data_IF_799795742045
#
_entry.id   IF_799795742045
#
_cell.length_a   1.000
_cell.length_b   1.000
_cell.length_c   1.000
_cell.angle_alpha   90.00
_cell.angle_beta   90.00
_cell.angle_gamma   90.00
#
_symmetry.space_group_name_H-M   'P 1'
#
loop_
_entity.id
_entity.type
_entity.pdbx_description
1 polymer ?
#
# COMPACT_ATOMS: atom_id res chain seq x y z
N UNK A 1 -17.68 -18.14 31.83
CA UNK A 1 -18.75 -17.36 31.85
C UNK A 1 -18.51 -15.83 32.04
N UNK A 2 -18.50 -15.38 33.25
CA UNK A 2 -17.99 -14.18 33.62
C UNK A 2 -16.56 -13.37 33.18
N UNK A 3 -15.69 -14.06 32.97
CA UNK A 3 -14.48 -13.82 32.35
C UNK A 3 -14.49 -13.58 30.88
N UNK A 4 -15.09 -15.08 29.58
CA UNK A 4 -15.72 -14.18 28.79
C UNK A 4 -16.20 -13.09 28.46
N UNK A 5 -17.40 -12.58 28.98
CA UNK A 5 -18.42 -11.89 28.72
C UNK A 5 -17.69 -10.37 28.88
N UNK A 6 -16.08 -10.23 30.03
CA UNK A 6 -15.50 -9.41 30.17
C UNK A 6 -14.48 -8.92 28.95
N UNK A 7 -13.91 -10.30 28.53
CA UNK A 7 -12.80 -9.97 27.52
C UNK A 7 -13.61 -9.52 26.14
N UNK A 8 -14.85 -10.09 25.76
CA UNK A 8 -15.79 -9.49 24.92
C UNK A 8 -16.26 -8.22 24.70
N UNK A 9 -16.30 -7.23 26.00
CA UNK A 9 -16.52 -6.27 26.23
C UNK A 9 -15.11 -5.23 25.98
N UNK A 10 -14.09 -5.81 25.89
CA UNK A 10 -12.68 -5.69 26.04
C UNK A 10 -12.44 -5.70 24.48
N UNK A 11 -12.19 -6.20 23.98
CA UNK A 11 -12.55 -6.33 21.91
C UNK A 11 -13.57 -5.58 21.79
N UNK A 12 -14.62 -5.38 22.38
CA UNK A 12 -15.49 -4.35 21.96
C UNK A 12 -14.90 -2.89 22.17
N UNK A 13 -14.16 -2.41 23.40
CA UNK A 13 -14.04 -1.09 23.41
C UNK A 13 -12.47 -1.26 22.38
N UNK A 14 -11.66 -2.23 22.13
CA UNK A 14 -10.62 -1.47 21.25
C UNK A 14 -10.90 -1.79 19.77
N UNK A 15 -12.20 -2.38 19.36
CA UNK A 15 -12.89 -1.73 17.73
C UNK A 15 -13.45 -0.03 18.04
N UNK A 16 -13.90 0.28 19.38
CA UNK A 16 -14.61 1.54 19.39
C UNK A 16 -13.27 2.44 19.18
N UNK A 17 -12.14 1.97 20.18
CA UNK A 17 -10.62 2.64 19.68
C UNK A 17 -10.09 2.87 18.73
N UNK A 18 -10.07 1.86 17.93
CA UNK A 18 -9.94 1.89 16.87
C UNK A 18 -10.79 2.92 15.28
N UNK A 19 -12.02 3.15 15.98
CA UNK A 19 -13.01 3.36 14.91
C UNK A 19 -12.92 5.31 15.41
N UNK A 20 -12.35 5.48 17.08
CA UNK A 20 -12.28 7.05 17.25
C UNK A 20 -11.28 7.86 16.67
N UNK A 21 -9.85 6.57 16.29
CA UNK A 21 -8.83 7.19 16.06
C UNK A 21 -8.22 7.12 14.61
N UNK A 22 -9.22 6.54 13.71
CA UNK A 22 -9.23 6.33 12.52
C UNK A 22 -9.04 7.42 11.99
N UNK A 23 -9.46 8.50 11.90
CA UNK A 23 -8.99 9.92 11.01
C UNK A 23 -7.56 10.51 11.45
N UNK A 24 -6.58 10.28 12.55
CA UNK A 24 -5.41 10.68 13.06
C UNK A 24 -4.42 10.05 12.30
N UNK A 25 -5.04 8.60 11.61
CA UNK A 25 -3.71 7.85 10.64
C UNK A 25 -3.74 8.25 8.94
N UNK A 26 -2.59 8.45 8.96
CA UNK A 26 -2.33 9.36 7.72
C UNK A 26 -0.94 8.62 6.54
N UNK A 27 -0.75 7.54 7.72
CA UNK A 27 0.60 6.28 7.04
C UNK A 27 0.17 5.24 6.59
N UNK A 28 0.75 4.71 5.48
CA UNK A 28 0.34 3.34 5.13
C UNK A 28 0.54 2.06 5.91
N UNK A 29 2.02 2.56 6.41
CA UNK A 29 2.38 1.65 7.73
C UNK A 29 1.82 1.39 8.60
N UNK A 30 1.29 2.26 9.26
CA UNK A 30 -0.01 2.38 10.70
C UNK A 30 -1.60 1.87 10.31
N UNK A 31 -1.93 2.40 8.88
CA UNK A 31 -3.08 1.47 8.40
C UNK A 31 -2.70 -0.07 8.34
N UNK A 32 -1.69 -0.47 7.82
CA UNK A 32 -1.24 -1.90 7.71
C UNK A 32 -1.62 -2.37 9.24
N UNK A 33 -0.70 -1.80 10.08
CA UNK A 33 -1.18 -2.13 11.60
C UNK A 33 -1.88 -2.80 12.15
N UNK A 34 -3.04 -1.40 11.63
CA UNK A 34 -4.79 -1.17 12.14
C UNK A 34 -5.69 -2.15 11.83
N UNK A 35 -5.34 -2.98 10.43
CA UNK A 35 -5.58 -3.94 9.55
C UNK A 35 -5.96 -5.22 10.21
N UNK A 36 -4.29 -5.62 10.62
CA UNK A 36 -3.92 -6.70 11.30
C UNK A 36 -4.54 -6.77 12.49
N UNK A 37 -4.49 -5.66 13.55
CA UNK A 37 -5.13 -5.34 15.01
C UNK A 37 -6.56 -5.61 14.65
N UNK A 38 -7.24 -4.95 13.62
CA UNK A 38 -8.68 -5.19 13.32
C UNK A 38 -9.49 -6.40 13.22
N UNK A 39 -8.34 -7.36 12.60
CA UNK A 39 -8.33 -9.37 12.08
C UNK A 39 -8.24 -9.57 13.36
N UNK A 40 -6.97 -9.18 14.30
CA UNK A 40 -6.98 -10.22 15.54
C UNK A 40 -8.25 -10.23 16.47
N UNK A 41 -8.76 -8.98 16.75
CA UNK A 41 -10.75 -8.43 17.39
C UNK A 41 -11.53 -9.55 16.93
N UNK A 42 -11.28 -9.14 15.71
CA UNK A 42 -12.31 -10.19 14.87
C UNK A 42 -12.61 -12.11 15.21
N UNK A 43 -11.35 -12.16 15.21
CA UNK A 43 -10.89 -13.87 15.13
C UNK A 43 -11.52 -13.70 16.73
N UNK A 44 -10.51 -13.09 17.91
CA UNK A 44 -10.97 -13.82 18.90
C UNK A 44 -12.39 -12.78 19.57
N UNK A 45 -13.12 -12.06 19.06
CA UNK A 45 -14.23 -12.08 19.06
C UNK A 45 -15.21 -13.32 18.80
N UNK A 46 -15.27 -13.68 17.55
CA UNK A 46 -15.64 -15.21 16.70
C UNK A 46 -15.27 -16.19 18.08
N UNK A 47 -14.08 -16.66 18.65
CA UNK A 47 -13.65 -17.41 19.65
C UNK A 47 -14.57 -17.49 21.09
N UNK A 48 -14.75 -16.05 21.38
CA UNK A 48 -15.34 -15.61 22.30
C UNK A 48 -16.85 -15.46 22.12
N UNK A 49 -17.06 -15.43 21.15
CA UNK A 49 -18.83 -15.53 20.58
C UNK A 49 -19.57 -16.71 20.71
N UNK A 50 -18.47 -17.63 20.49
CA UNK A 50 -19.00 -19.34 20.17
C UNK A 50 -18.85 -19.75 21.18
N UNK A 51 -18.73 -19.12 22.35
CA UNK A 51 -18.82 -19.90 23.78
C UNK A 51 -19.89 -19.42 24.65
N UNK A 52 -20.85 -18.80 24.14
CA UNK A 52 -22.16 -18.40 24.74
C UNK A 52 -23.29 -18.58 24.18
N UNK A 53 -24.19 -19.02 25.00
CA UNK A 53 -25.85 -18.99 24.60
C UNK A 53 -25.96 -18.15 23.69
N UNK A 54 -27.09 -18.60 22.48
CA UNK A 54 -27.95 -17.90 21.67
C UNK A 54 -28.34 -16.70 22.16
N UNK A 55 -29.25 -16.46 22.83
CA UNK A 55 -29.45 -15.18 24.19
C UNK A 55 -28.38 -14.54 24.34
N UNK A 56 -27.17 -14.65 24.59
CA UNK A 56 -25.69 -13.90 25.01
C UNK A 56 -24.86 -13.13 23.62
N UNK A 57 -25.20 -13.77 22.68
CA UNK A 57 -24.52 -13.90 21.23
C UNK A 57 -24.99 -12.60 20.77
N UNK A 58 -24.49 -12.01 20.49
CA UNK A 58 -24.70 -10.47 19.20
C UNK A 58 -23.59 -10.25 18.20
N UNK A 59 -23.59 -11.23 17.40
CA UNK A 59 -22.22 -11.32 16.30
C UNK A 59 -22.31 -10.34 15.30
N UNK A 60 -23.84 -9.91 14.82
CA UNK A 60 -24.06 -9.38 13.87
C UNK A 60 -23.47 -7.27 14.00
N UNK A 61 -23.90 -7.02 14.99
CA UNK A 61 -23.80 -5.72 15.72
C UNK A 61 -21.95 -5.70 15.63
N UNK A 62 -21.30 -6.50 16.26
CA UNK A 62 -19.77 -6.45 16.02
C UNK A 62 -18.91 -6.92 14.23
N UNK A 63 -20.28 -7.53 13.71
CA UNK A 63 -19.64 -7.93 12.31
C UNK A 63 -19.88 -6.48 11.35
N UNK A 64 -21.18 -5.92 11.42
CA UNK A 64 -21.06 -4.61 10.62
C UNK A 64 -20.40 -3.93 11.05
N UNK A 65 -19.80 -3.49 12.29
CA UNK A 65 -18.81 -2.82 12.78
C UNK A 65 -17.17 -3.17 12.19
N UNK A 66 -16.95 -4.02 12.22
CA UNK A 66 -15.94 -4.98 11.80
C UNK A 66 -15.60 -4.27 10.27
N UNK A 67 -16.63 -5.11 9.43
CA UNK A 67 -16.97 -4.91 8.25
C UNK A 67 -16.46 -3.44 7.33
N UNK A 68 -17.84 -2.24 8.35
CA UNK A 68 -17.28 -1.38 7.85
C UNK A 68 -15.81 -0.46 8.00
N UNK A 69 -15.21 -0.94 9.52
CA UNK A 69 -13.85 -0.26 9.48
C UNK A 69 -12.82 -0.52 8.77
N UNK A 70 -13.04 -1.97 8.26
CA UNK A 70 -12.16 -2.64 7.36
C UNK A 70 -12.11 -2.45 6.01
N UNK A 71 -13.35 -1.96 5.80
CA UNK A 71 -13.35 -1.23 3.92
C UNK A 71 -12.70 -0.06 4.24
N UNK A 72 -13.04 0.81 5.32
CA UNK A 72 -12.64 2.65 6.07
C UNK A 72 -11.02 2.00 5.31
N UNK A 73 -10.55 1.29 6.17
CA UNK A 73 -9.18 1.59 5.79
C UNK A 73 -8.82 1.02 5.03
N UNK A 74 -8.88 0.26 4.11
CA UNK A 74 -8.51 -0.10 2.61
C UNK A 74 -8.80 0.52 1.76
N UNK A 75 -9.94 1.84 1.79
CA UNK A 75 -9.97 2.74 1.21
C UNK A 75 -9.17 3.58 1.00
N UNK A 76 -9.03 4.19 2.76
CA UNK A 76 -7.77 5.30 2.76
C UNK A 76 -6.36 4.79 2.22
N UNK A 77 -5.99 3.39 2.61
CA UNK A 77 -5.11 2.86 2.04
C UNK A 77 -4.64 2.75 0.05
N UNK A 78 -5.68 2.37 -0.02
CA UNK A 78 -5.93 2.50 -1.86
C UNK A 78 -5.90 4.16 -2.09
N UNK A 79 -6.26 5.16 -1.63
CA UNK A 79 -6.15 6.53 -1.58
C UNK A 79 -4.53 7.07 -1.82
N UNK A 80 -3.90 6.47 -0.38
CA UNK A 80 -2.39 6.88 -0.18
C UNK A 80 -1.83 5.81 -1.68
N UNK A 81 -2.29 5.04 -1.43
CA UNK A 81 -1.45 3.91 -2.85
C UNK A 81 -2.18 4.59 -4.16
N UNK A 82 -2.80 5.26 -4.69
CA UNK A 82 -3.06 6.17 -5.89
C UNK A 82 -2.48 7.44 -5.64
N UNK A 83 -2.05 8.04 -4.78
CA UNK A 83 -1.46 9.48 -4.40
C UNK A 83 0.16 8.91 -4.57
N UNK A 84 0.62 8.03 -4.13
CA UNK A 84 1.89 7.75 -4.65
C UNK A 84 2.23 6.87 -5.95
N UNK A 85 1.34 6.79 -6.69
CA UNK A 85 1.49 6.05 -8.17
C UNK A 85 1.46 7.44 -8.59
N UNK A 86 2.70 7.79 -9.50
CA UNK A 86 2.83 9.22 -10.33
C UNK A 86 3.80 10.31 -9.25
N UNK A 87 3.69 10.17 -8.60
CA UNK A 87 4.60 10.80 -7.46
C UNK A 87 6.23 10.71 -7.75
N UNK A 88 7.11 11.41 -8.33
CA UNK A 88 8.34 11.56 -8.24
C UNK A 88 9.18 11.92 -7.14
N UNK A 89 10.03 11.07 -6.08
CA UNK A 89 10.76 11.63 -5.18
C UNK A 89 11.64 12.52 -5.48
N UNK A 90 12.06 12.87 -6.64
CA UNK A 90 12.59 14.06 -7.25
C UNK A 90 13.39 13.48 -8.57
N UNK A 91 14.18 14.20 -9.01
CA UNK A 91 14.92 14.22 -10.32
C UNK A 91 16.41 14.03 -10.62
N UNK A 92 17.00 13.64 -11.05
CA UNK A 92 18.61 13.18 -11.41
C UNK A 92 18.91 13.74 -12.88
N UNK A 93 19.92 14.56 -12.78
CA UNK A 93 20.67 14.75 -14.26
C UNK A 93 21.58 14.08 -14.43
N UNK A 94 21.38 12.72 -15.70
CA UNK A 94 22.78 11.87 -15.92
C UNK A 94 22.89 12.50 -17.36
N UNK A 95 24.61 11.58 -17.11
CA UNK A 95 24.87 12.24 -18.67
C UNK A 95 25.05 10.20 -19.29
N UNK A 96 24.94 10.75 -20.43
CA UNK A 96 25.11 8.77 -20.82
C UNK A 96 25.57 9.45 -21.75
N UNK A 97 26.58 8.64 -22.01
CA UNK A 97 28.09 8.60 -22.71
C UNK A 97 28.04 7.08 -23.74
N UNK A 98 28.45 7.24 -25.17
CA UNK A 98 29.19 6.85 -25.75
C UNK A 98 30.39 5.82 -25.49
N UNK A 99 30.39 4.86 -25.90
CA UNK A 99 31.73 3.74 -25.77
C UNK A 99 32.49 4.06 -26.75
N UNK A 100 31.74 4.40 -28.24
CA UNK A 100 32.40 3.88 -29.24
C UNK A 100 32.23 5.68 -29.95
N UNK A 101 31.79 6.82 -29.91
CA UNK A 101 31.91 8.08 -29.85
C UNK A 101 32.24 8.78 -28.88
N UNK A 102 32.55 9.92 -28.77
CA UNK A 102 32.94 11.26 -27.98
C UNK A 102 31.53 11.78 -27.48
N UNK A 103 30.26 11.32 -28.48
CA UNK A 103 29.03 11.71 -27.94
C UNK A 103 28.66 11.58 -26.73
N UNK A 104 28.03 12.92 -25.58
CA UNK A 104 27.24 12.56 -24.52
C UNK A 104 25.78 12.93 -24.71
N UNK A 105 24.75 12.57 -24.03
CA UNK A 105 23.29 13.00 -23.66
C UNK A 105 22.83 13.47 -22.63
N UNK A 106 22.63 14.79 -22.24
CA UNK A 106 22.02 14.71 -20.85
C UNK A 106 20.63 14.09 -21.33
N UNK A 107 20.11 13.81 -19.74
CA UNK A 107 19.25 13.50 -19.68
C UNK A 107 18.67 13.19 -18.15
N UNK A 108 16.86 13.46 -18.10
CA UNK A 108 16.68 13.90 -16.41
C UNK A 108 15.86 12.58 -15.83
N UNK A 109 16.60 11.89 -15.20
CA UNK A 109 16.00 10.76 -14.39
C UNK A 109 15.17 10.68 -13.28
N UNK A 110 13.92 10.39 -13.74
CA UNK A 110 12.52 10.88 -12.00
C UNK A 110 13.18 9.53 -11.28
N UNK A 111 13.04 9.79 -10.05
CA UNK A 111 12.97 8.96 -8.88
C UNK A 111 11.86 8.88 -9.04
N UNK A 112 11.47 7.49 -9.09
CA UNK A 112 10.02 6.61 -8.38
C UNK A 112 9.95 6.35 -7.02
N UNK A 113 8.75 6.32 -6.73
CA UNK A 113 8.36 5.92 -4.90
C UNK A 113 8.95 4.24 -5.02
N UNK A 114 8.73 3.76 -6.05
CA UNK A 114 8.75 2.21 -5.98
C UNK A 114 9.92 2.00 -7.70
N UNK A 115 10.60 1.03 -7.27
CA UNK A 115 11.53 0.43 -8.20
C UNK A 115 10.27 0.11 -9.42
N UNK A 116 10.45 0.73 -10.63
CA UNK A 116 9.71 -0.31 -11.77
C UNK A 116 10.40 -0.48 -12.64
N UNK A 117 11.77 -0.94 -12.75
CA UNK A 117 12.40 -0.68 -13.68
C UNK A 117 13.97 -1.30 -13.54
N UNK A 118 14.82 -2.22 -13.94
CA UNK A 118 15.92 -2.27 -14.34
C UNK A 118 16.81 -1.47 -15.76
N UNK A 119 17.75 -0.86 -15.20
CA UNK A 119 18.62 -0.30 -16.33
C UNK A 119 18.46 -1.41 -17.38
N UNK A 120 18.55 -1.43 -18.47
CA UNK A 120 18.78 -2.39 -19.61
C UNK A 120 20.33 -2.94 -19.32
N UNK A 121 20.12 -4.25 -19.80
CA UNK A 121 22.07 -4.76 -19.63
C UNK A 121 22.27 -4.67 -20.65
N UNK A 122 21.17 -4.45 -21.85
CA UNK A 122 22.53 -4.56 -23.51
C UNK A 122 22.54 -3.22 -23.68
N UNK A 123 23.50 -3.06 -24.89
CA UNK A 123 23.89 -1.87 -25.64
C UNK A 123 22.39 -1.44 -26.53
N UNK A 124 22.34 0.06 -25.97
CA UNK A 124 21.32 0.45 -27.16
C UNK A 124 21.73 1.16 -28.17
N UNK A 125 21.61 1.25 -29.44
CA UNK A 125 21.89 1.55 -30.63
C UNK A 125 21.33 3.16 -30.47
N UNK A 126 22.45 4.18 -31.30
CA UNK A 126 21.86 5.64 -30.97
C UNK A 126 20.97 6.20 -31.98
N UNK A 127 19.83 5.51 -32.63
CA UNK A 127 18.90 5.81 -33.41
C UNK A 127 17.59 5.26 -32.63
N UNK A 128 18.29 4.72 -31.33
CA UNK A 128 16.86 4.25 -30.11
C UNK A 128 16.91 5.21 -29.28
N UNK A 129 17.92 6.35 -29.33
CA UNK A 129 17.54 7.51 -28.46
C UNK A 129 16.71 8.25 -28.29
N UNK A 130 16.33 8.61 -29.49
CA UNK A 130 14.80 9.65 -29.79
C UNK A 130 13.73 9.01 -29.25
N UNK A 131 13.43 8.07 -29.08
CA UNK A 131 12.10 6.75 -28.08
C UNK A 131 12.54 6.64 -26.88
N UNK A 132 13.91 7.02 -26.51
CA UNK A 132 13.83 6.87 -25.10
C UNK A 132 13.19 8.40 -24.39
N UNK A 133 13.34 9.15 -25.33
CA UNK A 133 13.03 10.62 -24.79
C UNK A 133 11.84 10.70 -24.43
N UNK A 134 11.07 9.77 -24.62
CA UNK A 134 9.27 10.67 -24.54
C UNK A 134 8.80 8.72 -23.65
N UNK A 135 9.53 7.67 -23.58
CA UNK A 135 9.25 6.77 -22.70
C UNK A 135 9.86 6.17 -21.01
N UNK A 136 8.49 6.17 -19.81
CA UNK A 136 8.73 6.55 -18.98
C UNK A 136 9.59 5.22 -18.15
N UNK A 137 10.26 5.10 -17.09
CA UNK A 137 10.84 4.01 -17.02
C UNK A 137 9.99 2.88 -16.34
N UNK A 138 8.91 3.09 -15.95
CA UNK A 138 7.83 2.45 -15.79
C UNK A 138 7.06 1.36 -17.47
N UNK A 139 7.55 2.36 -18.47
CA UNK A 139 6.40 1.49 -19.65
C UNK A 139 7.42 0.34 -19.45
N UNK A 140 6.25 -0.41 -20.05
CA UNK A 140 6.81 -2.17 -20.20
C UNK A 140 7.26 -2.15 -21.59
N UNK A 141 7.13 -1.25 -21.95
CA UNK A 141 8.51 -0.80 -23.49
C UNK A 141 9.43 -0.71 -23.05
N UNK A 142 9.97 0.07 -22.74
CA UNK A 142 11.24 0.11 -21.63
C UNK A 142 12.53 -0.50 -21.60
N UNK A 143 11.82 -2.16 -21.79
CA UNK A 143 12.40 -3.00 -21.62
C UNK A 143 12.71 -3.94 -23.00
N UNK A 144 12.50 -2.78 -23.82
CA UNK A 144 12.26 -4.07 -24.95
C UNK A 144 12.65 -2.79 -26.14
N UNK A 145 13.56 -2.38 -26.22
CA UNK A 145 14.15 -1.56 -27.54
C UNK A 145 13.85 -2.05 -28.94
N UNK A 146 13.19 -1.42 -29.51
CA UNK A 146 13.27 -2.19 -31.29
C UNK A 146 13.56 -1.75 -32.39
#
# INVERSE_FOLDING_TARGET
MAENRAARGRVKASLTWLENTFDEINTRNEISIRLTRLDDLFTEFERLDSTLSLEESEPQEFEERYFYLNAKFNDKLDELNVRNQGQTKGCVDLVIGSQSSNERLEVNAFILNKVTSQIPSEFLDVKDLDYLKSILLSDEEFMSPK
#
